data_IF_659080102804
#
_entry.id   IF_659080102804
#
_cell.length_a   1.000
_cell.length_b   1.000
_cell.length_c   1.000
_cell.angle_alpha   90.00
_cell.angle_beta   90.00
_cell.angle_gamma   90.00
#
_symmetry.space_group_name_H-M   'P 1'
#
loop_
_entity.id
_entity.type
_entity.pdbx_description
1 polymer ?
#
# COMPACT_ATOMS: atom_id res chain seq x y z
N UNK A 1 -21.15 2.35 -6.20
CA UNK A 1 -20.47 2.57 -4.83
C UNK A 1 -20.91 2.82 -3.77
N UNK A 2 -20.70 2.12 -2.61
CA UNK A 2 -20.72 2.77 -1.38
C UNK A 2 -19.87 3.08 -0.73
N UNK A 3 -19.56 4.21 -0.13
CA UNK A 3 -18.61 4.90 0.56
C UNK A 3 -19.00 5.26 1.86
N UNK A 4 -18.07 4.97 2.13
CA UNK A 4 -18.18 4.94 4.64
C UNK A 4 -16.72 5.49 5.09
N UNK A 5 -16.74 6.36 6.29
CA UNK A 5 -15.93 7.01 6.73
C UNK A 5 -16.06 6.10 7.99
N UNK A 6 -15.24 5.66 8.45
CA UNK A 6 -15.23 4.71 9.79
C UNK A 6 -13.75 5.00 10.45
N UNK A 7 -14.36 4.64 11.80
CA UNK A 7 -12.80 4.64 12.72
C UNK A 7 -12.91 3.37 13.53
N UNK A 8 -11.72 2.92 12.66
CA UNK A 8 -11.22 2.08 13.48
C UNK A 8 -10.82 1.70 14.74
N UNK A 9 -11.17 0.86 15.60
CA UNK A 9 -10.99 1.63 17.56
C UNK A 9 -9.15 0.10 17.02
N UNK A 10 -8.41 1.13 17.90
CA UNK A 10 -6.71 0.05 18.00
C UNK A 10 -6.77 0.39 19.35
N UNK A 11 -5.67 -0.29 19.97
CA UNK A 11 -5.13 0.07 21.03
C UNK A 11 -4.44 1.43 21.25
N UNK A 12 -3.78 2.13 19.84
CA UNK A 12 -3.36 3.43 20.50
C UNK A 12 -4.51 4.70 19.57
N UNK A 13 -5.31 4.12 19.73
CA UNK A 13 -6.36 5.64 19.38
C UNK A 13 -7.31 5.01 18.51
N UNK A 14 -8.27 5.88 17.15
CA UNK A 14 -9.18 5.72 16.53
C UNK A 14 -8.30 5.96 14.82
N UNK A 15 -8.54 5.35 14.19
CA UNK A 15 -7.84 5.31 12.73
C UNK A 15 -8.66 5.55 11.53
N UNK A 16 -8.97 6.58 11.55
CA UNK A 16 -9.92 6.88 10.33
C UNK A 16 -9.46 6.33 8.98
N UNK A 17 -10.78 5.41 8.46
CA UNK A 17 -10.43 4.90 7.61
C UNK A 17 -11.78 5.08 6.29
N UNK A 18 -11.27 5.42 5.26
CA UNK A 18 -12.07 5.04 4.29
C UNK A 18 -12.26 4.53 3.37
N UNK A 19 -13.77 3.69 3.51
CA UNK A 19 -13.36 2.20 2.85
C UNK A 19 -14.93 2.35 1.66
N UNK A 20 -14.72 1.57 0.36
CA UNK A 20 -15.29 1.70 -0.67
C UNK A 20 -15.48 0.35 -1.21
N UNK A 21 -16.96 -0.22 -2.03
CA UNK A 21 -17.19 -1.37 -2.29
C UNK A 21 -18.59 -0.89 -3.31
N UNK A 22 -18.55 -2.04 -4.44
CA UNK A 22 -19.30 -1.99 -5.12
C UNK A 22 -21.07 -1.85 -4.12
N UNK A 23 -22.03 -1.59 -4.82
CA UNK A 23 -23.06 -1.69 -4.35
C UNK A 23 -23.55 -3.05 -4.33
N UNK A 24 -23.39 -3.61 -5.64
CA UNK A 24 -24.35 -5.49 -5.89
C UNK A 24 -23.17 -6.02 -5.71
N UNK A 25 -23.53 -7.34 -5.36
CA UNK A 25 -22.32 -8.86 -4.96
C UNK A 25 -21.77 -8.45 -3.94
N UNK A 26 -20.95 -9.46 -3.86
CA UNK A 26 -20.12 -9.44 -2.37
C UNK A 26 -20.68 -10.98 -1.84
N UNK A 27 -19.77 -11.22 -0.54
CA UNK A 27 -18.82 -10.69 -0.06
C UNK A 27 -17.86 -9.85 -1.62
N UNK A 28 -16.96 -9.04 -1.68
CA UNK A 28 -15.97 -8.92 -2.18
C UNK A 28 -14.37 -8.98 -1.40
N UNK A 29 -13.47 -10.04 -2.19
CA UNK A 29 -12.02 -9.99 -1.78
C UNK A 29 -11.70 -7.90 -1.33
N UNK A 30 -10.61 -7.95 0.03
CA UNK A 30 -10.51 -7.39 0.54
C UNK A 30 -8.73 -6.58 0.00
N UNK A 31 -8.98 -5.44 -0.42
CA UNK A 31 -7.67 -4.61 -0.35
C UNK A 31 -7.49 -3.88 0.92
N UNK A 32 -6.64 -3.69 1.42
CA UNK A 32 -5.29 -3.03 2.26
C UNK A 32 -5.09 -2.13 1.10
N UNK A 33 -5.49 -0.56 1.06
CA UNK A 33 -4.82 0.57 0.19
C UNK A 33 -3.80 1.45 1.09
N UNK A 34 -2.82 1.41 1.29
CA UNK A 34 -1.75 2.09 1.92
C UNK A 34 -1.27 3.35 1.45
N UNK A 35 -1.96 4.40 2.12
CA UNK A 35 -1.62 5.97 1.56
C UNK A 35 0.28 6.24 1.30
N UNK A 36 0.26 7.45 0.86
CA UNK A 36 2.08 7.64 1.03
C UNK A 36 2.18 8.91 1.68
N UNK A 37 3.36 9.32 2.12
CA UNK A 37 3.80 10.44 3.02
C UNK A 37 2.89 11.20 3.06
N UNK A 38 2.42 12.13 1.62
CA UNK A 38 1.84 13.49 1.44
C UNK A 38 0.48 13.28 1.93
N UNK A 39 -0.04 11.95 2.85
CA UNK A 39 -1.42 12.15 3.95
C UNK A 39 -2.32 11.52 2.63
N UNK A 40 -3.37 11.19 3.19
CA UNK A 40 -4.53 11.19 2.50
C UNK A 40 -5.72 11.78 2.20
N UNK A 41 -5.14 11.97 0.87
CA UNK A 41 -5.90 13.16 0.02
C UNK A 41 -7.28 12.56 -1.23
N UNK A 42 -7.63 13.25 -1.56
CA UNK A 42 -8.72 13.13 -2.45
C UNK A 42 -8.52 12.31 -3.63
N UNK A 43 -7.38 12.66 -4.49
CA UNK A 43 -6.52 11.34 -5.01
C UNK A 43 -6.35 10.21 -5.01
N UNK A 44 -6.36 10.13 -3.49
CA UNK A 44 -6.30 8.51 -2.96
C UNK A 44 -7.72 7.43 -2.71
N UNK A 45 -8.69 8.87 -2.40
CA UNK A 45 -10.21 8.09 -2.40
C UNK A 45 -10.29 7.55 -3.87
N UNK A 46 -9.46 8.80 -4.94
CA UNK A 46 -10.52 8.22 -6.22
C UNK A 46 -9.32 7.01 -6.89
N UNK A 47 -8.40 6.94 -6.37
CA UNK A 47 -7.61 5.53 -6.79
C UNK A 47 -8.32 4.31 -6.24
N UNK A 48 -8.55 4.32 -4.77
CA UNK A 48 -9.47 3.35 -4.29
C UNK A 48 -10.52 3.02 -4.54
N UNK A 49 -11.26 4.42 -5.04
CA UNK A 49 -12.34 3.89 -6.10
C UNK A 49 -12.23 2.93 -7.50
N UNK A 50 -11.21 3.62 -8.01
CA UNK A 50 -11.05 2.99 -9.29
C UNK A 50 -10.72 0.99 -8.94
N UNK A 51 -9.86 0.57 -8.05
CA UNK A 51 -10.09 -0.46 -7.33
C UNK A 51 -11.20 -0.88 -6.77
N UNK A 52 -11.72 -0.31 -6.22
CA UNK A 52 -13.24 -0.95 -5.82
C UNK A 52 -14.51 -1.02 -6.83
N UNK A 53 -14.11 0.07 -8.06
CA UNK A 53 -15.27 -0.09 -8.92
C UNK A 53 -14.70 -1.55 -10.17
N UNK A 54 -13.74 -2.74 -9.51
CA UNK A 54 -13.39 -3.79 -10.22
C UNK A 54 -13.72 -4.96 -9.43
N UNK A 55 -14.68 -4.68 -8.61
CA UNK A 55 -15.28 -5.66 -7.83
C UNK A 55 -14.23 -6.23 -6.26
N UNK A 56 -13.95 -5.13 -5.80
CA UNK A 56 -13.10 -5.14 -4.08
C UNK A 56 -13.58 -4.29 -2.88
N UNK A 57 -13.30 -4.54 -1.53
CA UNK A 57 -13.46 -3.62 -0.50
C UNK A 57 -12.51 -3.56 -0.37
N UNK A 58 -12.25 -2.00 -0.64
CA UNK A 58 -11.04 -1.16 -0.60
C UNK A 58 -11.19 -0.55 1.31
N UNK A 59 -10.05 -0.64 1.97
CA UNK A 59 -10.09 0.17 2.94
C UNK A 59 -8.63 0.99 2.65
N UNK A 60 -8.74 1.81 3.28
CA UNK A 60 -7.84 3.08 2.73
C UNK A 60 -7.94 4.04 4.21
N UNK A 61 -6.55 3.65 5.10
CA UNK A 61 -6.43 4.02 6.39
C UNK A 61 -5.95 5.51 6.51
N UNK A 62 -5.91 6.18 7.23
CA UNK A 62 -5.03 7.52 8.00
C UNK A 62 -4.44 6.99 8.70
N UNK A 63 -2.52 6.45 8.04
CA UNK A 63 -1.90 5.87 9.08
C UNK A 63 -0.89 6.69 10.26
N UNK A 64 -1.87 8.12 10.13
CA UNK A 64 -0.91 9.01 10.90
C UNK A 64 -2.18 9.58 11.82
N UNK A 65 -3.38 8.83 12.40
CA UNK A 65 -4.04 8.58 13.38
C UNK A 65 -3.77 8.99 14.75
N UNK A 66 -2.34 8.40 15.28
CA UNK A 66 -1.58 8.46 16.09
C UNK A 66 -1.39 9.93 16.78
N UNK A 67 -0.68 10.05 15.77
CA UNK A 67 -0.08 12.09 15.52
C UNK A 67 -1.45 12.88 15.63
N UNK A 68 -2.14 13.00 14.39
CA UNK A 68 -2.91 13.80 13.91
C UNK A 68 -4.12 12.98 13.11
N UNK A 69 -5.45 13.78 13.16
CA UNK A 69 -6.61 13.19 12.37
C UNK A 69 -6.58 13.46 11.30
N UNK A 70 -6.03 14.45 10.46
CA UNK A 70 -5.91 14.82 9.12
C UNK A 70 -4.50 15.30 9.02
N UNK A 71 -4.39 15.17 7.39
CA UNK A 71 -2.67 15.86 7.25
C UNK A 71 -2.50 15.60 5.98
N UNK A 72 -2.71 16.76 5.03
CA UNK A 72 -1.94 16.96 3.44
C UNK A 72 -1.03 17.42 3.67
N UNK A 73 -0.17 17.16 2.49
CA UNK A 73 0.79 18.30 2.45
C UNK A 73 0.53 19.17 1.27
N UNK A 74 0.72 20.05 1.61
CA UNK A 74 0.41 21.45 0.37
C UNK A 74 1.80 21.47 -0.52
N UNK A 75 1.13 20.77 -2.05
CA UNK A 75 1.71 20.90 -3.31
C UNK A 75 2.43 22.17 -4.18
N UNK A 76 1.63 22.95 -3.47
CA UNK A 76 1.88 24.68 -3.70
C UNK A 76 3.04 24.94 -3.09
N UNK A 77 2.81 24.96 -1.84
CA UNK A 77 4.05 25.75 -0.92
C UNK A 77 5.09 24.56 -0.71
N UNK A 78 4.88 23.82 -0.36
CA UNK A 78 5.68 22.63 0.41
C UNK A 78 5.73 23.01 1.95
N UNK A 79 4.52 24.55 2.58
CA UNK A 79 5.44 24.45 3.99
C UNK A 79 5.03 24.19 5.11
N UNK A 80 4.80 22.60 4.51
CA UNK A 80 4.71 21.73 6.08
C UNK A 80 5.35 20.24 5.95
N UNK A 81 6.02 20.50 4.80
CA UNK A 81 6.98 18.89 4.41
C UNK A 81 7.67 19.02 5.71
N UNK A 82 7.65 19.67 6.52
CA UNK A 82 8.88 19.32 7.85
C UNK A 82 7.92 18.03 8.95
N UNK A 83 5.69 18.88 8.74
CA UNK A 83 5.90 17.88 9.46
C UNK A 83 5.31 16.78 8.86
N UNK A 84 5.65 16.87 7.14
CA UNK A 84 5.34 15.07 7.24
C UNK A 84 6.11 14.41 6.87
N UNK A 85 7.88 14.75 7.14
CA UNK A 85 9.02 14.32 7.20
C UNK A 85 8.73 13.73 8.71
N UNK A 86 8.47 14.26 9.64
CA UNK A 86 8.44 13.35 11.22
C UNK A 86 7.40 12.64 11.64
N UNK A 87 5.83 13.06 10.38
CA UNK A 87 4.94 11.59 10.40
C UNK A 87 5.23 10.99 9.93
N UNK A 88 6.00 11.19 8.84
CA UNK A 88 6.36 9.75 8.33
C UNK A 88 7.39 8.95 9.65
N UNK A 89 8.13 9.82 9.70
CA UNK A 89 9.36 8.69 10.42
C UNK A 89 8.78 8.60 11.69
N UNK A 90 7.31 8.40 12.29
CA UNK A 90 6.68 8.17 13.35
C UNK A 90 5.73 7.03 13.63
N UNK A 91 6.12 6.46 12.14
CA UNK A 91 5.48 5.14 11.93
C UNK A 91 6.41 4.25 11.72
N UNK A 92 6.18 2.62 11.52
CA UNK A 92 7.26 2.11 11.18
C UNK A 92 6.64 0.77 10.91
N UNK A 93 7.33 -0.50 9.69
CA UNK A 93 6.25 -2.18 9.57
C UNK A 93 6.25 -2.45 10.36
N UNK A 94 6.39 -2.72 11.92
CA UNK A 94 5.39 -3.43 13.22
C UNK A 94 4.53 -2.25 13.72
N UNK A 95 4.11 -1.34 13.88
CA UNK A 95 3.14 -0.75 13.94
C UNK A 95 1.76 -0.99 13.29
N UNK A 96 2.25 -0.58 11.50
CA UNK A 96 1.41 -1.01 10.35
C UNK A 96 0.93 -2.87 10.50
N UNK A 97 1.76 -3.59 10.73
CA UNK A 97 1.27 -4.88 11.04
C UNK A 97 0.25 -4.93 12.23
N UNK A 98 0.52 -4.39 13.19
CA UNK A 98 -0.80 -4.57 14.58
C UNK A 98 -1.84 -3.58 13.66
N UNK A 99 -1.94 -2.26 13.04
CA UNK A 99 -2.82 -2.01 12.91
C UNK A 99 -3.72 -3.03 11.56
N UNK A 100 -3.13 -3.74 10.74
CA UNK A 100 -3.72 -4.54 9.68
C UNK A 100 -4.53 -5.71 10.48
N UNK A 101 -3.70 -6.00 11.45
CA UNK A 101 -4.83 -6.87 12.54
C UNK A 101 -6.20 -6.49 12.67
N UNK A 102 -6.49 -5.32 13.16
CA UNK A 102 -7.61 -4.77 13.70
C UNK A 102 -8.17 -4.38 12.36
N UNK A 103 -7.21 -3.95 11.08
CA UNK A 103 -8.53 -3.98 9.83
C UNK A 103 -8.88 -5.49 8.99
N UNK A 104 -8.29 -6.55 10.02
CA UNK A 104 -8.74 -7.54 9.29
C UNK A 104 -9.94 -8.42 9.82
N UNK A 105 -9.62 -8.02 11.13
CA UNK A 105 -10.65 -8.33 12.52
C UNK A 105 -12.23 -7.38 12.16
N UNK A 106 -11.99 -6.31 11.22
CA UNK A 106 -13.36 -5.58 11.04
C UNK A 106 -13.88 -6.51 9.59
N UNK A 107 -12.81 -6.54 8.94
CA UNK A 107 -13.16 -7.29 7.28
C UNK A 107 -13.83 -8.73 7.51
N UNK A 108 -13.66 -9.13 8.84
CA UNK A 108 -14.01 -10.75 9.13
C UNK A 108 -15.49 -10.16 9.72
N UNK A 109 -15.91 -8.79 10.43
CA UNK A 109 -17.23 -8.51 11.10
C UNK A 109 -17.93 -7.72 9.90
N UNK A 110 -18.02 -7.89 8.57
CA UNK A 110 -18.40 -7.03 7.77
C UNK A 110 -19.02 -8.29 6.15
N UNK A 111 -20.19 -7.87 6.49
CA UNK A 111 -21.02 -8.93 5.42
C UNK A 111 -20.44 -8.52 3.95
N UNK A 112 -20.07 -7.34 3.35
CA UNK A 112 -19.59 -7.37 2.11
C UNK A 112 -17.95 -7.60 2.48
N UNK A 113 -17.13 -7.82 3.01
CA UNK A 113 -15.71 -7.79 2.75
C UNK A 113 -15.10 -9.52 2.91
N UNK A 114 -14.27 -9.89 2.22
CA UNK A 114 -13.81 -11.43 2.05
C UNK A 114 -12.63 -11.47 2.89
N UNK A 115 -12.75 -11.13 4.09
CA UNK A 115 -11.21 -10.95 4.72
C UNK A 115 -10.34 -12.26 4.69
N UNK A 116 -10.65 -13.50 4.28
CA UNK A 116 -9.58 -14.73 3.74
C UNK A 116 -8.85 -14.54 2.39
N UNK A 117 -9.37 -13.31 1.60
CA UNK A 117 -8.83 -13.25 0.07
C UNK A 117 -8.43 -11.76 0.15
N UNK A 118 -6.81 -11.35 0.97
CA UNK A 118 -6.76 -10.08 1.35
C UNK A 118 -5.74 -9.64 0.00
N UNK A 119 -5.81 -8.60 -0.39
CA UNK A 119 -4.52 -7.85 -0.84
C UNK A 119 -3.70 -6.64 -0.42
N UNK A 120 -2.68 -5.97 -0.58
CA UNK A 120 -2.22 -5.13 -0.14
C UNK A 120 -1.68 -3.93 -1.16
N UNK A 121 -1.53 -3.10 -1.16
CA UNK A 121 -0.97 -2.22 -1.99
C UNK A 121 -0.53 -0.79 -0.67
N UNK A 122 0.53 -0.31 -1.60
CA UNK A 122 1.05 0.62 -1.00
C UNK A 122 1.89 1.87 -1.48
N UNK A 123 2.01 2.80 -1.76
CA UNK A 123 2.85 4.04 -2.47
C UNK A 123 4.07 4.45 -1.98
N UNK A 124 5.02 4.58 -2.19
CA UNK A 124 6.49 5.28 -1.67
C UNK A 124 6.42 4.65 0.05
N UNK A 125 6.50 5.55 1.41
CA UNK A 125 6.35 5.34 2.56
C UNK A 125 5.87 3.62 2.70
N UNK A 126 4.52 3.27 1.95
CA UNK A 126 4.19 2.49 2.36
C UNK A 126 4.03 1.19 1.69
N UNK A 127 4.75 1.32 0.92
CA UNK A 127 5.20 0.12 -0.11
C UNK A 127 6.16 -1.18 0.61
N UNK A 128 7.02 -0.56 1.88
CA UNK A 128 7.53 -2.33 2.78
C UNK A 128 6.52 -2.26 3.72
N UNK A 129 5.18 -1.33 4.25
CA UNK A 129 4.34 -1.80 4.97
C UNK A 129 3.46 -3.33 4.10
N UNK A 130 2.81 -2.59 2.94
CA UNK A 130 2.47 -3.66 2.18
C UNK A 130 2.94 -5.29 2.00
N UNK A 131 4.40 -5.20 2.15
CA UNK A 131 5.54 -6.28 2.17
C UNK A 131 5.39 -6.95 3.41
N UNK A 132 5.69 -5.99 4.07
CA UNK A 132 5.24 -6.52 5.59
C UNK A 132 3.89 -7.05 5.94
N UNK A 133 2.94 -6.35 6.09
CA UNK A 133 1.93 -7.12 6.09
C UNK A 133 1.37 -8.96 5.42
N UNK A 134 1.82 -8.86 4.01
CA UNK A 134 1.79 -9.59 3.81
C UNK A 134 2.61 -11.21 4.37
N UNK A 135 3.43 -10.34 4.56
CA UNK A 135 5.05 -11.69 5.70
C UNK A 135 4.31 -11.91 7.34
N UNK A 136 3.53 -10.89 7.64
CA UNK A 136 2.72 -11.29 9.17
C UNK A 136 1.47 -12.07 9.00
N UNK A 137 1.05 -12.04 7.49
CA UNK A 137 -0.53 -12.81 7.37
C UNK A 137 -0.47 -13.26 6.55
N UNK A 138 0.28 -14.29 6.33
CA UNK A 138 0.29 -15.25 4.73
C UNK A 138 -0.67 -15.98 4.44
N UNK A 139 -1.80 -16.73 5.64
CA UNK A 139 -2.77 -17.29 5.63
C UNK A 139 -3.86 -16.03 5.05
N UNK A 140 -4.17 -14.86 4.94
CA UNK A 140 -5.00 -14.10 4.98
C UNK A 140 -4.57 -13.23 3.54
N UNK A 141 -3.51 -12.68 3.15
CA UNK A 141 -2.59 -11.72 2.32
C UNK A 141 -2.33 -12.62 1.39
N UNK A 142 -3.03 -12.69 0.16
CA UNK A 142 -2.62 -13.75 -1.44
C UNK A 142 -1.68 -12.70 -2.32
N UNK A 143 -1.71 -11.11 -2.29
CA UNK A 143 -1.20 -10.24 -3.16
C UNK A 143 -0.78 -8.95 -2.27
N UNK A 144 0.24 -8.35 -2.66
CA UNK A 144 1.45 -7.32 -2.07
C UNK A 144 1.76 -6.98 -3.21
N UNK A 145 1.77 -5.60 -3.66
CA UNK A 145 2.45 -4.59 -4.53
C UNK A 145 3.12 -3.28 -3.60
N UNK A 146 3.92 -3.54 -3.68
CA UNK A 146 4.73 -1.98 -3.41
C UNK A 146 5.58 -0.88 -4.66
N UNK A 147 4.68 -0.08 -4.88
CA UNK A 147 4.82 0.76 -5.89
C UNK A 147 5.90 2.02 -5.65
N UNK A 148 6.54 2.11 -6.04
CA UNK A 148 8.13 2.94 -5.81
C UNK A 148 8.11 2.99 -4.32
N UNK A 149 7.97 2.04 -4.04
CA UNK A 149 8.42 1.73 -2.01
C UNK A 149 10.06 1.96 -2.02
N UNK A 150 10.08 2.82 -0.95
CA UNK A 150 11.49 3.24 0.05
C UNK A 150 11.48 2.10 1.07
N UNK A 151 12.86 2.27 1.28
CA UNK A 151 13.30 1.44 2.29
C UNK A 151 12.82 -0.20 2.38
N UNK A 152 13.10 -1.00 1.37
CA UNK A 152 12.91 -2.10 0.83
C UNK A 152 13.84 -3.14 1.44
N UNK A 153 14.92 -2.70 1.53
CA UNK A 153 16.21 -3.49 2.02
C UNK A 153 17.20 -2.25 3.04
N UNK A 154 17.03 -2.34 3.94
CA UNK A 154 17.27 -1.83 5.20
C UNK A 154 18.13 -2.84 6.51
N UNK A 155 19.04 -2.49 6.94
CA UNK A 155 19.41 -2.79 8.22
C UNK A 155 19.11 -2.71 9.30
N UNK A 156 18.21 -3.35 9.10
CA UNK A 156 17.16 -3.46 10.55
C UNK A 156 15.98 -4.46 10.53
N UNK A 157 16.27 -5.11 12.16
CA UNK A 157 15.42 -6.47 12.27
C UNK A 157 13.94 -6.37 11.97
N UNK A 158 13.32 -5.21 10.90
CA UNK A 158 11.68 -5.35 10.37
C UNK A 158 12.09 -4.94 8.84
N UNK A 159 13.00 -4.70 8.19
CA UNK A 159 13.50 -4.88 6.98
C UNK A 159 12.33 -5.79 6.32
N UNK A 160 11.12 -5.00 4.97
CA UNK A 160 10.32 -6.05 4.12
C UNK A 160 11.18 -7.47 4.28
N UNK A 161 12.26 -7.13 3.40
CA UNK A 161 12.84 -8.48 2.63
C UNK A 161 12.84 -9.69 3.56
N UNK A 162 13.52 -9.17 4.97
CA UNK A 162 13.71 -10.64 5.83
C UNK A 162 12.58 -11.12 5.72
N UNK A 163 11.00 -10.62 5.25
CA UNK A 163 9.54 -11.18 5.35
C UNK A 163 9.42 -12.21 4.28
N UNK A 164 10.53 -12.06 2.93
CA UNK A 164 9.60 -12.36 1.74
C UNK A 164 9.37 -14.27 2.09
N UNK A 165 10.35 -14.78 2.54
CA UNK A 165 10.22 -16.54 3.17
C UNK A 165 9.12 -16.75 3.87
N UNK A 166 8.58 -15.84 4.61
CA UNK A 166 6.94 -16.31 5.18
C UNK A 166 6.00 -15.77 4.35
N UNK A 167 5.80 -15.53 3.23
CA UNK A 167 4.96 -14.73 2.21
C UNK A 167 4.28 -15.31 1.46
N UNK A 168 3.12 -16.05 1.54
CA UNK A 168 2.37 -17.19 1.16
C UNK A 168 1.85 -17.05 -0.38
N UNK A 169 1.44 -15.18 -0.54
CA UNK A 169 0.79 -14.43 -1.62
C UNK A 169 2.24 -14.02 -2.85
N UNK A 170 1.10 -13.62 -3.85
CA UNK A 170 2.36 -13.37 -4.71
C UNK A 170 2.80 -11.86 -4.95
N UNK A 171 4.08 -11.35 -4.94
CA UNK A 171 4.70 -10.50 -4.70
C UNK A 171 5.06 -9.37 -6.07
N UNK A 172 4.13 -8.02 -5.76
CA UNK A 172 4.75 -7.05 -6.94
C UNK A 172 5.52 -6.17 -6.19
N UNK A 173 7.13 -5.98 -6.76
CA UNK A 173 7.78 -4.57 -6.64
C UNK A 173 8.23 -3.96 -7.93
N UNK A 174 7.09 -2.04 -7.69
CA UNK A 174 7.49 -1.40 -9.16
C UNK A 174 8.55 -0.52 -8.31
N UNK A 175 9.34 -0.20 -9.25
CA UNK A 175 11.04 0.65 -9.32
C UNK A 175 10.73 1.70 -10.15
N UNK A 176 10.73 2.73 -9.55
CA UNK A 176 11.21 4.09 -10.67
C UNK A 176 12.75 3.65 -10.77
N UNK A 177 13.07 4.27 -12.50
CA UNK A 177 14.24 4.65 -12.27
C UNK A 177 14.93 5.80 -11.98
N UNK A 178 14.19 6.68 -12.41
CA UNK A 178 14.32 7.65 -11.52
C UNK A 178 14.00 8.26 -10.00
N UNK A 179 14.52 7.69 -8.79
CA UNK A 179 14.14 8.20 -7.59
C UNK A 179 15.13 8.36 -6.80
N UNK A 180 14.92 9.88 -6.26
CA UNK A 180 15.84 10.56 -5.03
C UNK A 180 15.95 9.81 -4.09
N UNK A 181 14.92 9.13 -3.37
CA UNK A 181 14.18 8.24 -2.26
C UNK A 181 14.93 6.90 -2.21
N UNK A 182 15.07 6.84 -3.63
CA UNK A 182 15.48 4.98 -3.38
C UNK A 182 16.87 4.90 -4.14
N UNK A 183 18.04 4.43 -3.57
CA UNK A 183 19.24 4.34 -3.69
C UNK A 183 19.07 3.26 -5.28
N UNK A 184 19.60 3.74 -6.17
CA UNK A 184 20.05 2.55 -7.19
C UNK A 184 20.15 0.95 -6.76
N UNK A 185 21.46 0.82 -5.83
CA UNK A 185 21.80 -0.21 -5.12
C UNK A 185 21.06 -0.44 -4.74
N UNK A 186 19.54 -0.57 -3.59
CA UNK A 186 18.27 -1.05 -3.31
C UNK A 186 17.44 -1.73 -4.15
N UNK A 187 17.54 -0.94 -5.40
CA UNK A 187 16.77 -1.95 -6.43
C UNK A 187 17.44 -3.26 -6.59
N UNK A 188 18.62 -3.59 -6.90
CA UNK A 188 19.28 -4.34 -7.17
C UNK A 188 19.38 -5.26 -6.07
N UNK A 189 19.48 -4.91 -5.20
CA UNK A 189 19.72 -5.67 -3.75
C UNK A 189 17.78 -6.34 -3.18
N UNK A 190 16.48 -5.99 -3.78
CA UNK A 190 15.33 -6.10 -3.76
C UNK A 190 14.92 -6.91 -4.47
N UNK A 191 15.86 -6.83 -5.78
CA UNK A 191 15.54 -7.81 -6.86
C UNK A 191 16.25 -9.57 -6.32
N UNK A 192 17.88 -9.37 -5.69
CA UNK A 192 18.42 -10.39 -5.62
C UNK A 192 17.56 -11.60 -4.11
N UNK A 193 17.05 -9.99 -3.30
CA UNK A 193 16.74 -10.91 -2.20
C UNK A 193 15.23 -11.61 -2.52
N UNK A 194 14.42 -10.99 -3.39
CA UNK A 194 13.11 -12.38 -3.92
C UNK A 194 13.75 -13.02 -4.44
N UNK A 195 14.69 -12.80 -5.58
CA UNK A 195 14.91 -14.07 -6.40
C UNK A 195 15.41 -15.27 -5.51
N UNK A 196 16.38 -15.45 -4.53
CA UNK A 196 17.09 -16.04 -3.25
C UNK A 196 16.06 -16.47 -2.56
N UNK A 197 14.75 -15.61 -2.62
CA UNK A 197 13.38 -16.32 -1.44
C UNK A 197 12.68 -17.27 -2.14
N UNK A 198 11.44 -17.93 -1.50
CA UNK A 198 10.73 -19.38 -1.90
C UNK A 198 9.45 -18.34 -2.42
N UNK A 199 9.55 -16.70 -1.48
CA UNK A 199 8.54 -15.99 -2.46
C UNK A 199 7.94 -15.96 -4.13
N UNK A 200 6.84 -16.32 -4.49
CA UNK A 200 6.70 -16.13 -5.46
C UNK A 200 6.17 -14.61 -6.08
N UNK A 201 6.93 -14.11 -7.02
CA UNK A 201 7.18 -12.63 -7.19
C UNK A 201 7.55 -11.90 -8.12
N UNK A 202 7.70 -10.66 -8.49
CA UNK A 202 8.48 -9.79 -9.40
C UNK A 202 9.37 -8.65 -8.70
N UNK A 203 10.16 -8.40 -9.37
CA UNK A 203 10.33 -6.66 -9.17
C UNK A 203 10.06 -6.06 -10.57
N UNK A 204 9.86 -5.27 -11.40
CA UNK A 204 9.57 -4.53 -12.73
C UNK A 204 10.01 -3.19 -12.38
N UNK A 205 11.24 -2.69 -13.12
CA UNK A 205 11.51 -1.11 -13.37
C UNK A 205 11.05 -0.85 -14.50
N UNK A 206 10.24 0.78 -13.94
CA UNK A 206 10.02 1.55 -15.03
C UNK A 206 10.63 2.19 -15.32
N UNK A 207 11.28 2.66 -16.16
CA UNK A 207 12.26 3.33 -17.21
C UNK A 207 11.73 4.85 -17.37
N UNK A 208 12.44 5.88 -17.30
CA UNK A 208 11.96 6.78 -17.73
C UNK A 208 11.40 7.23 -16.72
N UNK A 209 11.03 7.10 -15.64
CA UNK A 209 10.15 7.65 -14.87
C UNK A 209 11.11 7.91 -13.61
N UNK A 210 9.86 8.79 -12.73
CA UNK A 210 10.35 9.32 -11.14
C UNK A 210 9.34 8.87 -10.25
N UNK A 211 10.11 8.86 -9.09
CA UNK A 211 9.04 8.45 -7.82
C UNK A 211 8.26 9.76 -7.81
N UNK A 212 7.01 8.61 -7.40
CA UNK A 212 5.62 9.19 -7.57
C UNK A 212 4.94 9.34 -9.59
N UNK A 213 5.25 8.74 -9.80
CA UNK A 213 4.64 8.48 -11.71
C UNK A 213 3.10 7.83 -11.17
N UNK A 214 2.50 7.31 -10.24
CA UNK A 214 1.26 6.99 -10.41
C UNK A 214 0.17 7.88 -10.10
N UNK A 215 0.58 8.90 -9.63
CA UNK A 215 -0.32 10.03 -9.35
C UNK A 215 -0.66 11.54 -10.34
N UNK A 216 -1.95 11.39 -10.71
CA UNK A 216 -2.32 12.33 -11.87
C UNK A 216 -1.99 13.94 -11.31
N UNK A 217 -2.49 14.50 -10.08
CA UNK A 217 -2.00 15.54 -9.23
C UNK A 217 -0.81 15.90 -9.33
N UNK A 218 0.64 15.39 -9.26
CA UNK A 218 2.19 15.65 -9.40
C UNK A 218 3.01 15.77 -10.49
N UNK A 219 3.60 16.68 -10.01
CA UNK A 219 4.22 16.94 -11.20
C UNK A 219 5.30 15.98 -11.96
N UNK A 220 5.60 14.19 -11.41
CA UNK A 220 6.13 13.74 -11.89
C UNK A 220 5.49 12.62 -12.35
N UNK A 221 4.08 12.84 -12.56
CA UNK A 221 3.00 11.78 -13.39
C UNK A 221 3.33 11.61 -14.72
N UNK A 222 3.59 10.31 -14.52
CA UNK A 222 3.56 9.61 -16.38
C UNK A 222 2.52 8.79 -16.82
N UNK A 223 1.49 9.94 -17.55
CA UNK A 223 0.33 8.56 -17.80
C UNK A 223 0.70 7.15 -18.30
N UNK A 224 1.32 7.06 -19.35
CA UNK A 224 1.51 5.25 -19.45
C UNK A 224 2.09 4.43 -18.46
N UNK A 225 3.23 5.08 -17.62
CA UNK A 225 3.63 4.00 -16.46
C UNK A 225 2.55 3.56 -15.64
N UNK A 226 1.86 4.77 -15.05
CA UNK A 226 0.60 4.71 -14.26
C UNK A 226 -0.70 3.29 -14.60
N UNK A 227 -0.90 3.94 -15.77
CA UNK A 227 -1.56 2.94 -16.59
C UNK A 227 -1.35 1.50 -16.57
N UNK A 228 0.22 1.41 -17.25
CA UNK A 228 1.33 0.13 -16.75
C UNK A 228 0.81 -0.19 -15.43
N UNK A 229 1.20 0.13 -14.35
CA UNK A 229 1.45 -0.26 -13.22
C UNK A 229 -0.16 -0.74 -12.40
N UNK A 230 -1.44 0.11 -13.21
CA UNK A 230 -2.64 -0.25 -12.69
C UNK A 230 -2.84 -1.82 -13.65
N UNK A 231 -2.35 -1.89 -15.10
CA UNK A 231 -2.67 -3.14 -15.54
C UNK A 231 -1.95 -4.28 -14.29
N UNK A 232 -0.48 -3.80 -13.90
CA UNK A 232 0.12 -4.67 -13.13
C UNK A 232 -0.74 -4.95 -12.05
N UNK A 233 -1.42 -4.13 -11.06
CA UNK A 233 -1.91 -4.23 -9.93
C UNK A 233 -3.18 -4.93 -9.99
N UNK A 234 -3.88 -4.78 -11.15
CA UNK A 234 -5.38 -5.62 -11.36
C UNK A 234 -5.11 -6.73 -11.86
N UNK A 235 -4.21 -7.31 -12.79
CA UNK A 235 -3.69 -8.61 -12.58
C UNK A 235 -3.41 -9.28 -11.84
N UNK A 236 -2.68 -8.78 -11.13
CA UNK A 236 -1.84 -9.57 -9.57
C UNK A 236 -3.42 -9.45 -8.49
N UNK A 237 -4.05 -8.66 -8.01
CA UNK A 237 -5.26 -8.77 -7.69
C UNK A 237 -6.31 -10.13 -8.06
N UNK A 238 -6.69 -10.16 -9.36
CA UNK A 238 -7.68 -10.72 -10.31
C UNK A 238 -6.92 -12.07 -10.39
N UNK A 239 -5.90 -12.39 -10.15
CA UNK A 239 -5.50 -13.94 -10.41
C UNK A 239 -5.25 -14.55 -9.11
N UNK A 240 -4.82 -14.05 -7.97
CA UNK A 240 -4.84 -14.42 -6.73
C UNK A 240 -6.29 -13.97 -5.79
N UNK A 241 -6.98 -13.38 -5.67
CA UNK A 241 -7.71 -13.13 -5.13
C UNK A 241 -9.52 -13.22 -5.52
N UNK A 242 -9.79 -13.96 -6.82
CA UNK A 242 -10.91 -14.25 -7.53
C UNK A 242 -10.48 -15.44 -8.00
#
# INVERSE_FOLDING_TARGET
>A
MIEEHTKIHTEEGHMETFITFPEEGGPFPTIFFFMDAPGKQEELHDMARRVAATGYYVMLPNLYYRSTEHFELDFETFSNSGEMFELMSSIGNRMIVRDALTMIELAESDPNADSQNIGCIGYCMSGPFALSVAAAYPEAVKAAASIYGVRLVVDSSDSPHLGFNQTNGEIYIACAEFDDYVPPEMVTQVSEELSNSSANGRVELYEGVHHGFAFPGRGEYNKEAAERHWERVHALFDRNLK
#
